data_IF_153330885685
#
_entry.id   IF_153330885685
#
_cell.length_a   1.000
_cell.length_b   1.000
_cell.length_c   1.000
_cell.angle_alpha   90.00
_cell.angle_beta   90.00
_cell.angle_gamma   90.00
#
_symmetry.space_group_name_H-M   'P 1'
#
loop_
_entity.id
_entity.type
_entity.pdbx_description
1 polymer ?
#
# COMPACT_ATOMS: atom_id res chain seq x y z
N UNK A 1 -6.97 -27.07 -21.96
CA UNK A 1 -5.92 -26.86 -20.81
C UNK A 1 -7.22 -27.25 -19.06
N UNK A 2 -6.44 -27.76 -18.28
CA UNK A 2 -6.98 -27.78 -17.11
C UNK A 2 -7.39 -26.68 -16.63
N UNK A 3 -8.39 -26.23 -15.72
CA UNK A 3 -8.45 -25.30 -15.05
C UNK A 3 -8.06 -25.89 -13.30
N UNK A 4 -6.45 -25.06 -13.22
CA UNK A 4 -6.09 -25.33 -12.26
C UNK A 4 -6.67 -24.51 -11.02
N UNK A 5 -7.77 -25.01 -9.74
CA UNK A 5 -8.50 -24.01 -9.20
C UNK A 5 -8.11 -22.93 -8.56
N UNK A 6 -7.54 -21.80 -8.90
CA UNK A 6 -6.85 -20.36 -8.25
C UNK A 6 -7.21 -20.52 -6.96
N UNK A 7 -6.28 -20.85 -6.47
CA UNK A 7 -6.45 -20.82 -4.70
C UNK A 7 -6.16 -19.20 -4.72
N UNK A 8 -7.55 -18.83 -3.62
CA UNK A 8 -6.98 -17.50 -3.83
C UNK A 8 -5.92 -17.08 -2.59
N UNK A 9 -4.72 -17.10 -3.13
CA UNK A 9 -3.11 -17.04 -2.30
C UNK A 9 -3.54 -15.79 -1.64
N UNK A 10 -4.09 -14.75 -2.22
CA UNK A 10 -4.52 -13.65 -1.25
C UNK A 10 -4.64 -13.98 0.30
N UNK A 11 -5.85 -14.42 0.02
CA UNK A 11 -7.40 -14.59 1.32
C UNK A 11 -6.57 -15.48 2.15
N UNK A 12 -6.00 -16.56 1.61
CA UNK A 12 -5.61 -17.41 2.60
C UNK A 12 -4.09 -16.76 3.34
N UNK A 13 -3.49 -15.71 2.66
CA UNK A 13 -2.35 -15.64 3.34
C UNK A 13 -0.69 -16.46 2.64
N UNK A 14 -1.88 -17.31 1.42
CA UNK A 14 -0.56 -18.72 1.29
C UNK A 14 -0.35 -18.81 0.04
N UNK A 15 1.42 -18.32 -0.28
CA UNK A 15 2.03 -18.12 -1.50
C UNK A 15 2.81 -19.13 -1.80
N UNK A 16 2.62 -19.69 -3.36
CA UNK A 16 3.87 -20.27 -4.06
C UNK A 16 4.72 -19.20 -4.38
N UNK A 17 5.80 -19.26 -5.08
CA UNK A 17 6.88 -18.66 -6.04
C UNK A 17 6.16 -18.39 -7.24
N UNK A 18 5.15 -19.32 -8.03
CA UNK A 18 4.67 -18.96 -9.14
C UNK A 18 3.62 -17.66 -8.64
N UNK A 19 3.10 -17.75 -7.96
CA UNK A 19 1.62 -17.03 -6.88
C UNK A 19 2.70 -15.20 -7.12
N UNK A 20 3.68 -15.11 -6.53
CA UNK A 20 4.13 -14.13 -6.00
C UNK A 20 4.51 -13.53 -7.36
N UNK A 21 5.18 -14.40 -8.37
CA UNK A 21 5.64 -13.92 -9.65
C UNK A 21 4.47 -13.38 -10.49
N UNK A 22 3.50 -13.80 -10.73
CA UNK A 22 2.00 -13.55 -10.89
C UNK A 22 1.58 -12.56 -10.53
N UNK A 23 1.55 -12.27 -9.24
CA UNK A 23 0.78 -11.56 -8.52
C UNK A 23 1.79 -10.08 -8.64
N UNK A 24 3.15 -10.02 -8.75
CA UNK A 24 3.71 -8.57 -9.03
C UNK A 24 3.96 -8.58 -10.32
N UNK A 25 3.76 -9.47 -11.57
CA UNK A 25 3.61 -9.15 -13.02
C UNK A 25 5.01 -9.44 -13.54
N UNK A 26 5.76 -9.42 -12.65
CA UNK A 26 7.68 -10.05 -13.35
C UNK A 26 7.96 -11.90 -13.21
N UNK A 27 9.28 -11.25 -13.71
CA UNK A 27 9.54 -13.17 -13.59
C UNK A 27 10.62 -13.53 -12.94
N UNK A 28 10.83 -14.57 -12.73
CA UNK A 28 10.62 -15.54 -11.30
C UNK A 28 12.68 -14.89 -11.35
N UNK A 29 13.13 -14.64 -12.34
CA UNK A 29 14.58 -14.35 -12.56
C UNK A 29 15.21 -12.95 -11.65
N UNK A 30 13.80 -11.97 -12.00
CA UNK A 30 13.91 -10.59 -12.30
C UNK A 30 13.94 -10.88 -10.48
N UNK A 31 12.69 -11.16 -9.87
CA UNK A 31 12.64 -11.22 -8.45
C UNK A 31 13.59 -12.46 -7.59
N UNK A 32 14.39 -12.62 -7.92
CA UNK A 32 15.48 -13.32 -7.63
C UNK A 32 16.29 -12.58 -5.96
N UNK A 33 16.51 -11.21 -5.94
CA UNK A 33 16.96 -10.76 -5.26
C UNK A 33 15.86 -10.54 -3.69
N UNK A 34 14.61 -10.46 -4.68
CA UNK A 34 13.46 -10.39 -3.68
C UNK A 34 13.01 -11.49 -2.76
N UNK A 35 13.11 -12.40 -3.21
CA UNK A 35 12.53 -13.80 -2.53
C UNK A 35 14.27 -14.33 -2.30
N UNK A 36 15.40 -13.87 -2.34
CA UNK A 36 16.74 -13.74 -1.06
C UNK A 36 16.66 -12.78 -0.40
N UNK A 37 15.59 -11.84 0.25
CA UNK A 37 15.64 -11.07 1.55
C UNK A 37 15.16 -12.09 2.36
N UNK A 38 15.33 -11.67 3.55
CA UNK A 38 14.94 -12.50 4.97
C UNK A 38 13.61 -12.01 5.05
N UNK A 39 12.95 -10.71 4.79
CA UNK A 39 11.62 -11.28 4.87
C UNK A 39 10.70 -12.50 4.29
N UNK A 40 11.00 -12.69 3.30
CA UNK A 40 10.47 -13.51 2.31
C UNK A 40 11.04 -15.27 3.02
N UNK A 41 12.04 -15.39 3.30
CA UNK A 41 12.64 -16.43 3.75
C UNK A 41 12.36 -16.61 4.90
N UNK A 42 12.01 -15.51 5.77
CA UNK A 42 11.15 -16.05 7.38
C UNK A 42 9.83 -16.68 7.54
N UNK A 43 9.32 -16.15 5.70
CA UNK A 43 7.53 -16.74 5.30
C UNK A 43 7.72 -17.61 4.90
N UNK A 44 9.04 -18.17 4.67
CA UNK A 44 9.36 -19.26 3.97
C UNK A 44 8.24 -20.71 4.94
N UNK A 45 7.81 -21.55 4.23
CA UNK A 45 7.37 -22.60 5.07
C UNK A 45 8.16 -23.82 3.63
N UNK A 46 8.51 -25.01 4.63
CA UNK A 46 9.11 -26.03 3.75
C UNK A 46 8.06 -26.86 2.73
N UNK A 47 7.37 -27.35 1.75
CA UNK A 47 7.34 -28.14 1.32
C UNK A 47 6.92 -29.16 2.44
N UNK A 48 5.89 -29.87 2.38
CA UNK A 48 5.67 -31.74 2.65
C UNK A 48 5.86 -31.96 1.62
N UNK A 49 5.91 -34.06 2.35
CA UNK A 49 6.56 -34.47 1.24
C UNK A 49 5.67 -34.52 0.02
N UNK A 50 6.86 -33.84 -1.06
CA UNK A 50 5.53 -33.66 -2.62
C UNK A 50 4.58 -32.22 -2.83
N UNK A 51 4.89 -31.67 -2.02
CA UNK A 51 4.58 -30.90 -2.09
C UNK A 51 5.26 -29.33 -3.11
N UNK A 52 4.63 -28.54 -2.96
CA UNK A 52 5.22 -26.83 -2.91
C UNK A 52 5.84 -26.11 -2.19
N UNK A 53 6.97 -25.04 -2.09
CA UNK A 53 7.21 -24.41 -1.29
C UNK A 53 6.08 -22.88 -1.02
N UNK A 54 6.05 -23.13 -0.29
CA UNK A 54 4.89 -21.97 0.38
C UNK A 54 5.17 -20.57 1.02
N UNK A 55 4.82 -19.46 1.03
CA UNK A 55 5.02 -18.27 1.81
C UNK A 55 3.66 -17.95 2.50
N UNK A 56 4.10 -17.59 4.15
CA UNK A 56 2.64 -17.45 4.53
C UNK A 56 3.18 -15.98 4.75
N UNK A 57 2.10 -15.05 4.43
CA UNK A 57 2.29 -13.56 4.30
C UNK A 57 1.34 -13.19 5.05
N UNK A 58 1.53 -11.99 5.95
CA UNK A 58 0.48 -11.84 6.64
C UNK A 58 0.11 -10.61 5.76
N UNK A 59 -1.17 -9.76 6.28
CA UNK A 59 -1.26 -8.47 5.58
C UNK A 59 -0.10 -7.16 5.40
N UNK A 60 0.37 -6.89 6.48
CA UNK A 60 1.60 -6.20 6.30
C UNK A 60 2.74 -6.37 5.30
N UNK A 61 2.80 -7.64 5.67
CA UNK A 61 3.86 -8.65 4.38
C UNK A 61 3.62 -8.66 3.29
N UNK A 62 2.24 -8.90 2.58
CA UNK A 62 1.75 -8.63 1.40
C UNK A 62 1.83 -6.96 1.19
N UNK A 63 1.83 -6.09 1.87
CA UNK A 63 1.98 -4.28 1.29
C UNK A 63 3.02 -4.20 1.33
N UNK A 64 4.16 -4.80 2.31
CA UNK A 64 5.93 -4.42 1.89
C UNK A 64 6.18 -5.36 1.03
N UNK A 65 5.67 -6.52 0.51
CA UNK A 65 6.17 -6.68 -0.59
C UNK A 65 5.65 -5.63 -2.14
N UNK A 66 4.77 -5.90 -2.47
CA UNK A 66 4.18 -4.71 -3.22
C UNK A 66 4.97 -3.56 -2.98
N UNK A 67 5.10 -2.87 -2.11
CA UNK A 67 5.60 -1.57 -2.19
C UNK A 67 7.31 -1.76 -2.27
N UNK A 68 8.37 -2.83 -1.89
CA UNK A 68 9.50 -2.89 -2.14
C UNK A 68 9.62 -3.36 -3.74
N UNK A 69 8.72 -3.90 -4.35
CA UNK A 69 8.34 -4.90 -5.68
C UNK A 69 8.69 -3.13 -6.43
N UNK A 70 7.88 -2.17 -6.17
CA UNK A 70 7.55 -1.08 -7.02
C UNK A 70 8.72 0.33 -6.48
N UNK A 71 9.36 0.27 -5.56
CA UNK A 71 10.12 1.50 -4.79
C UNK A 71 11.82 0.69 -6.00
N UNK A 72 11.70 -0.76 -6.44
CA UNK A 72 12.93 -1.38 -6.74
C UNK A 72 12.62 -0.77 -8.21
N UNK A 73 11.18 -1.04 -8.93
CA UNK A 73 11.09 -1.33 -10.32
C UNK A 73 10.78 0.40 -11.00
N UNK A 74 10.31 1.09 -9.98
CA UNK A 74 9.72 2.32 -10.62
C UNK A 74 10.91 3.60 -10.24
N UNK A 75 11.51 3.81 -8.63
CA UNK A 75 12.21 4.10 -8.19
C UNK A 75 13.17 4.35 -8.43
N UNK A 76 14.26 3.03 -8.71
CA UNK A 76 15.11 2.65 -8.94
C UNK A 76 16.43 2.49 -7.79
N UNK A 77 15.03 2.22 -6.45
CA UNK A 77 15.61 2.06 -5.21
C UNK A 77 16.18 1.08 -4.90
N UNK A 78 17.56 0.13 -4.17
CA UNK A 78 17.79 -1.07 -4.23
C UNK A 78 16.63 -1.68 -3.11
N UNK A 79 16.44 -3.13 -3.28
CA UNK A 79 15.57 -3.90 -2.92
C UNK A 79 16.11 -4.11 -0.95
N UNK A 80 17.28 -3.84 -0.65
CA UNK A 80 17.71 -3.87 0.40
C UNK A 80 17.39 -2.82 1.20
N UNK A 81 17.40 -1.14 0.66
CA UNK A 81 17.27 0.11 1.09
C UNK A 81 15.45 -0.01 1.24
N UNK A 82 14.92 -0.25 0.43
CA UNK A 82 13.12 -0.37 0.56
C UNK A 82 13.02 -1.45 1.65
N UNK A 83 13.99 -2.46 1.80
CA UNK A 83 13.75 -3.21 3.38
C UNK A 83 13.58 -2.30 4.69
N UNK A 84 14.73 -1.91 4.71
CA UNK A 84 15.19 -1.29 5.66
C UNK A 84 14.25 -0.14 6.15
N UNK A 85 13.42 0.76 5.02
CA UNK A 85 13.24 1.62 5.16
C UNK A 85 11.57 1.43 5.89
N UNK A 86 11.16 0.13 5.09
CA UNK A 86 10.01 -0.31 5.82
C UNK A 86 10.16 -1.21 7.27
N UNK A 87 10.88 -1.66 7.60
CA UNK A 87 11.35 -2.22 8.73
C UNK A 87 11.45 -1.07 9.84
N UNK A 88 11.73 0.29 9.46
CA UNK A 88 11.77 1.06 10.07
C UNK A 88 10.81 1.74 10.52
N UNK A 89 10.05 1.79 9.40
CA UNK A 89 9.00 2.55 9.31
C UNK A 89 7.45 1.31 8.87
N UNK A 90 7.33 0.11 10.13
CA UNK A 90 6.57 -0.94 9.57
C UNK A 90 5.05 0.13 9.41
N UNK A 91 4.99 1.12 10.03
CA UNK A 91 3.12 1.61 9.94
C UNK A 91 3.01 1.89 8.40
N UNK A 92 3.67 2.00 7.68
CA UNK A 92 3.42 1.96 6.31
C UNK A 92 2.39 1.49 5.64
N UNK A 93 3.41 -0.26 6.06
CA UNK A 93 2.77 -1.03 5.60
C UNK A 93 1.00 -1.80 6.39
N UNK A 94 1.35 -1.16 7.35
CA UNK A 94 -0.10 -1.04 8.20
C UNK A 94 -1.03 -0.62 7.75
N UNK A 95 -0.63 0.78 7.11
CA UNK A 95 -1.67 1.81 6.53
C UNK A 95 -1.90 1.46 5.30
N UNK A 96 -1.09 0.78 4.51
CA UNK A 96 -1.25 0.25 3.05
C UNK A 96 -2.40 -0.79 3.29
N UNK A 97 -1.95 -2.09 4.38
CA UNK A 97 -2.99 -3.20 4.14
C UNK A 97 -4.06 -3.00 4.51
N UNK A 98 -4.63 -1.74 5.47
CA UNK A 98 -5.89 -1.40 5.50
C UNK A 98 -6.63 -0.75 4.68
N UNK A 99 -6.12 -0.39 3.28
CA UNK A 99 -6.92 0.25 2.00
C UNK A 99 -7.30 -1.36 1.68
N UNK A 100 -6.14 -2.17 1.01
CA UNK A 100 -6.18 -3.00 0.55
C UNK A 100 -7.41 -4.28 1.29
N UNK A 101 -7.27 -4.40 2.54
CA UNK A 101 -7.99 -5.30 3.08
C UNK A 101 -8.29 -4.83 4.29
N UNK A 102 -9.45 -4.17 3.91
CA UNK A 102 -10.55 -3.79 4.51
C UNK A 102 -11.41 -4.55 5.72
N UNK A 103 -11.26 -4.46 7.02
CA UNK A 103 -12.01 -5.03 7.81
C UNK A 103 -12.41 -3.95 8.92
N UNK A 104 -14.37 -4.26 8.59
CA UNK A 104 -15.21 -3.17 9.32
C UNK A 104 -15.07 -3.52 10.77
N UNK A 105 -15.06 -2.54 11.66
CA UNK A 105 -14.93 -2.48 13.05
C UNK A 105 -15.81 -3.52 13.26
N UNK A 106 -15.90 -4.43 14.57
CA UNK A 106 -16.47 -5.48 15.06
C UNK A 106 -17.66 -5.21 15.36
N UNK A 107 -19.12 -4.50 14.74
CA UNK A 107 -20.25 -4.32 15.56
C UNK A 107 -20.77 -5.63 17.24
N UNK A 108 -20.06 -4.79 18.52
CA UNK A 108 -20.76 -5.60 19.49
C UNK A 108 -22.43 -6.36 19.66
N UNK A 109 -23.36 -6.02 18.68
CA UNK A 109 -24.71 -6.68 18.87
C UNK A 109 -24.57 -8.02 18.49
N UNK A 110 -24.21 -8.46 17.21
CA UNK A 110 -24.76 -9.34 17.02
C UNK A 110 -23.66 -10.88 16.80
N UNK A 111 -24.08 -11.48 17.48
CA UNK A 111 -23.30 -13.08 18.12
C UNK A 111 -23.91 -14.14 16.61
N UNK A 112 -23.76 -14.03 15.55
CA UNK A 112 -23.87 -14.53 14.39
C UNK A 112 -22.52 -14.65 13.77
N UNK A 113 -21.81 -15.71 13.52
CA UNK A 113 -20.53 -15.98 12.80
C UNK A 113 -20.49 -15.22 11.23
N UNK A 114 -20.78 -14.33 11.08
CA UNK A 114 -20.31 -13.96 9.60
C UNK A 114 -18.64 -14.13 9.59
N UNK A 115 -18.85 -15.15 9.02
CA UNK A 115 -16.94 -15.19 8.07
C UNK A 115 -16.83 -13.73 7.50
N UNK A 116 -15.52 -13.48 7.84
CA UNK A 116 -15.47 -12.03 7.64
C UNK A 116 -15.49 -11.92 5.97
N UNK A 117 -16.51 -11.17 5.42
CA UNK A 117 -16.68 -10.90 4.14
C UNK A 117 -15.92 -9.79 4.00
N UNK A 118 -14.75 -10.14 3.02
CA UNK A 118 -13.44 -8.89 3.17
C UNK A 118 -14.00 -8.08 2.00
N UNK A 119 -14.73 -6.71 3.04
CA UNK A 119 -15.70 -5.56 2.26
C UNK A 119 -14.66 -4.94 1.41
N UNK A 120 -15.38 -4.61 0.27
CA UNK A 120 -14.48 -3.61 -0.66
C UNK A 120 -15.34 -2.70 -0.86
N UNK A 121 -15.40 -1.73 0.08
CA UNK A 121 -16.52 -0.68 0.17
C UNK A 121 -15.35 0.32 -1.03
N UNK A 122 -14.85 0.70 -1.34
CA UNK A 122 -14.50 1.34 -2.65
C UNK A 122 -14.20 0.53 -4.33
N UNK A 123 -14.78 -0.35 -4.31
CA UNK A 123 -14.99 -1.56 -5.16
C UNK A 123 -13.86 -1.64 -6.02
N UNK A 124 -12.49 -1.53 -5.66
CA UNK A 124 -11.38 -1.63 -6.23
C UNK A 124 -10.61 -3.71 -6.58
N UNK A 125 -11.75 -4.07 -6.54
CA UNK A 125 -11.29 -5.34 -6.22
C UNK A 125 -12.87 -6.32 -7.15
N UNK A 126 -13.88 -5.90 -7.71
CA UNK A 126 -14.50 -6.16 -8.43
C UNK A 126 -14.49 -6.77 -9.92
N UNK A 127 -14.97 -7.37 -10.39
CA UNK A 127 -14.64 -7.69 -12.00
C UNK A 127 -14.37 -7.11 -12.96
N UNK A 128 -15.50 -5.81 -12.96
CA UNK A 128 -14.84 -4.66 -14.17
C UNK A 128 -14.46 -3.19 -13.52
N UNK A 129 -14.12 -3.43 -12.48
CA UNK A 129 -13.28 -2.01 -11.78
C UNK A 129 -12.15 -1.72 -12.65
N UNK A 130 -12.57 -0.62 -13.87
CA UNK A 130 -11.17 0.08 -14.59
C UNK A 130 -10.04 0.53 -13.91
N UNK A 131 -8.78 -0.21 -14.10
CA UNK A 131 -8.13 0.42 -14.02
C UNK A 131 -7.13 0.73 -12.72
N UNK A 132 -6.18 0.58 -12.51
CA UNK A 132 -5.15 0.95 -11.59
C UNK A 132 -5.03 2.75 -11.37
N UNK A 133 -6.40 3.31 -11.12
CA UNK A 133 -6.55 4.18 -11.10
C UNK A 133 -6.49 5.15 -9.89
N UNK A 134 -4.98 6.12 -9.52
CA UNK A 134 -5.07 6.85 -8.30
C UNK A 134 -6.56 7.22 -7.88
N UNK A 135 -6.28 7.16 -6.54
CA UNK A 135 -7.76 7.73 -5.74
C UNK A 135 -7.04 8.31 -4.59
N UNK A 136 -6.85 9.35 -5.02
CA UNK A 136 -5.97 10.77 -4.55
C UNK A 136 -6.05 10.21 -2.91
N UNK A 137 -7.54 10.95 -2.60
CA UNK A 137 -7.85 10.66 -1.01
C UNK A 137 -7.92 9.61 -0.30
N UNK A 138 -7.39 8.48 -0.68
CA UNK A 138 -6.54 7.23 0.05
C UNK A 138 -5.49 6.63 -0.43
N UNK A 139 -5.10 7.14 -1.35
CA UNK A 139 -3.75 6.62 -2.01
C UNK A 139 -2.51 7.16 -1.39
N UNK A 140 -1.71 6.62 -0.30
CA UNK A 140 -0.12 6.95 -0.35
C UNK A 140 1.13 6.74 -1.40
N UNK A 141 2.08 7.47 -0.66
CA UNK A 141 2.91 7.86 -2.17
C UNK A 141 4.80 7.79 -1.26
N UNK A 142 5.32 7.11 -1.71
CA UNK A 142 6.70 7.12 -0.94
C UNK A 142 7.29 8.04 -2.27
N UNK A 143 8.24 9.26 -1.66
CA UNK A 143 8.34 10.31 -2.68
C UNK A 143 9.87 9.99 -2.73
N UNK A 144 10.81 9.32 -3.85
CA UNK A 144 12.40 9.66 -3.67
C UNK A 144 13.19 10.58 -4.31
N UNK A 145 13.52 11.55 -3.34
CA UNK A 145 14.35 13.10 -3.89
C UNK A 145 15.30 12.78 -3.99
N UNK A 146 16.12 13.42 -4.80
CA UNK A 146 17.54 13.48 -4.92
C UNK A 146 18.16 11.84 -5.29
N UNK A 147 17.50 10.89 -5.35
CA UNK A 147 17.97 9.38 -4.89
C UNK A 147 18.58 9.51 -3.94
N UNK A 148 18.18 10.18 -2.69
CA UNK A 148 18.62 10.23 -1.65
C UNK A 148 17.73 10.23 -0.15
N UNK A 149 16.88 11.04 -0.60
CA UNK A 149 15.59 11.37 0.68
C UNK A 149 14.04 10.99 0.24
N UNK A 150 13.74 9.66 1.55
CA UNK A 150 12.60 9.09 1.49
C UNK A 150 11.41 9.85 2.00
N UNK A 151 10.18 10.26 1.49
CA UNK A 151 9.58 10.80 2.26
C UNK A 151 7.96 10.18 1.84
N UNK A 152 7.43 9.56 3.28
CA UNK A 152 6.38 9.31 2.96
C UNK A 152 5.39 10.24 2.54
N UNK A 153 4.16 10.12 2.02
CA UNK A 153 3.10 11.24 1.37
C UNK A 153 1.63 10.67 2.08
N UNK A 154 0.97 10.93 2.78
CA UNK A 154 0.01 10.09 3.38
C UNK A 154 -1.42 11.16 3.70
N UNK A 155 -2.60 10.47 2.91
CA UNK A 155 -3.85 11.95 2.88
C UNK A 155 -3.87 11.58 4.65
N UNK A 156 -4.27 13.60 4.78
CA UNK A 156 -4.34 13.90 6.33
C UNK A 156 -5.73 13.20 6.60
N UNK A 157 -6.68 12.76 6.10
CA UNK A 157 -7.71 12.13 6.13
C UNK A 157 -7.69 10.67 6.06
N UNK A 158 -7.67 10.04 7.24
CA UNK A 158 -8.06 8.77 7.48
C UNK A 158 -9.08 7.61 6.38
N UNK A 159 -8.28 7.04 5.63
CA UNK A 159 -9.12 6.32 4.50
C UNK A 159 -10.01 5.27 5.17
N UNK A 160 -9.82 4.11 6.36
CA UNK A 160 -10.34 3.75 7.07
C UNK A 160 -12.09 4.38 7.67
N UNK A 161 -11.80 5.29 7.80
CA UNK A 161 -13.23 6.35 8.62
C UNK A 161 -14.31 6.37 7.05
N UNK A 162 -13.07 6.53 5.76
CA UNK A 162 -14.05 7.07 4.63
C UNK A 162 -14.57 5.29 3.96
N UNK A 163 -13.91 4.47 3.97
CA UNK A 163 -14.13 3.43 3.85
C UNK A 163 -15.26 2.29 4.44
N UNK A 164 -15.18 2.64 5.92
CA UNK A 164 -16.20 2.51 7.06
C UNK A 164 -17.85 3.31 6.52
N UNK A 165 -17.80 4.52 6.46
CA UNK A 165 -18.75 5.11 6.33
C UNK A 165 -19.59 4.75 4.92
N UNK A 166 -18.99 4.62 3.73
CA UNK A 166 -19.58 3.74 2.34
C UNK A 166 -19.74 2.23 2.56
N UNK A 167 -18.97 1.21 3.58
CA UNK A 167 -19.39 0.29 3.96
C UNK A 167 -20.64 0.02 4.63
N UNK A 168 -20.78 0.95 5.44
CA UNK A 168 -22.05 1.32 6.59
C UNK A 168 -23.51 1.30 5.52
N UNK A 169 -23.03 2.65 4.54
CA UNK A 169 -23.85 2.93 4.01
C UNK A 169 -24.76 2.04 2.73
N UNK A 170 -23.74 1.27 2.20
CA UNK A 170 -24.13 -0.08 1.41
C UNK A 170 -24.80 -0.97 2.00
N UNK A 171 -24.62 -1.45 3.22
CA UNK A 171 -25.51 -2.81 3.95
C UNK A 171 -26.61 -1.70 4.08
N UNK A 172 -27.02 -0.83 4.86
CA UNK A 172 -28.31 0.59 4.91
C UNK A 172 -29.17 0.19 3.71
N UNK A 173 -27.97 0.12 2.41
CA UNK A 173 -28.84 0.52 1.19
C UNK A 173 -29.25 -1.08 0.43
N UNK A 174 -28.87 -2.00 0.91
CA UNK A 174 -28.91 -3.59 0.80
C UNK A 174 -30.52 -3.87 1.30
N UNK A 175 -30.80 -3.30 2.76
CA UNK A 175 -31.43 -3.37 3.72
C UNK A 175 -33.05 -2.91 2.80
N UNK A 176 -32.46 -1.44 2.87
CA UNK A 176 -33.28 -0.61 2.34
C UNK A 176 -33.36 -0.01 1.18
N UNK A 177 -33.08 -0.26 -0.23
CA UNK A 177 -33.17 0.58 -1.06
C UNK A 177 -33.54 1.99 -1.01
N UNK A 178 -34.69 2.18 -0.63
CA UNK A 178 -35.39 3.36 -0.30
C UNK A 178 -34.95 4.17 0.85
N UNK A 179 -34.08 4.05 1.72
CA UNK A 179 -33.44 4.71 2.29
C UNK A 179 -32.59 6.00 2.05
N UNK A 180 -33.70 7.08 2.42
CA UNK A 180 -33.03 8.35 1.58
C UNK A 180 -31.28 8.66 2.64
N UNK A 181 -31.41 8.74 3.51
CA UNK A 181 -30.04 9.17 4.43
C UNK A 181 -29.26 8.26 3.95
N UNK A 182 -29.14 7.06 4.21
CA UNK A 182 -28.31 5.59 3.93
C UNK A 182 -27.75 6.38 2.29
N UNK A 183 -28.41 6.71 1.61
CA UNK A 183 -28.45 7.58 -0.33
C UNK A 183 -27.30 8.45 0.23
N UNK A 184 -27.62 9.40 0.89
CA UNK A 184 -27.26 10.87 1.34
C UNK A 184 -25.56 10.71 2.23
N UNK A 185 -25.67 9.65 3.00
CA UNK A 185 -24.41 9.28 3.50
C UNK A 185 -23.26 8.65 2.94
N UNK A 186 -24.00 7.50 1.96
CA UNK A 186 -23.08 7.28 1.04
C UNK A 186 -22.83 8.37 -0.37
N UNK A 187 -23.61 8.89 -0.61
CA UNK A 187 -23.22 10.17 -1.73
C UNK A 187 -22.02 11.48 -1.16
N UNK A 188 -22.19 11.32 0.17
CA UNK A 188 -21.55 12.33 0.98
C UNK A 188 -19.94 11.55 1.23
N UNK A 189 -19.40 10.43 1.23
CA UNK A 189 -18.75 9.71 1.28
C UNK A 189 -17.93 9.57 -0.02
N UNK A 190 -19.05 8.85 -0.78
CA UNK A 190 -18.16 9.08 -2.15
C UNK A 190 -17.54 10.44 -2.64
N UNK A 191 -18.68 11.35 -2.40
CA UNK A 191 -17.84 12.66 -3.10
C UNK A 191 -16.83 13.10 -2.43
N UNK A 192 -16.24 13.17 -0.98
CA UNK A 192 -14.95 13.21 -0.89
C UNK A 192 -14.15 12.07 -1.45
N UNK A 193 -14.12 11.29 -1.80
CA UNK A 193 -13.01 10.48 -2.72
C UNK A 193 -12.60 11.71 -3.81
N UNK A 194 -13.31 12.11 -4.34
CA UNK A 194 -13.54 13.13 -5.61
C UNK A 194 -12.61 14.29 -5.12
N UNK A 195 -12.96 14.18 -3.94
CA UNK A 195 -11.62 16.00 -2.91
C UNK A 195 -10.46 15.67 -3.80
N UNK A 196 -9.80 17.08 -4.33
CA UNK A 196 -7.91 17.14 -4.01
C UNK A 196 -8.04 16.51 -2.16
N UNK A 197 -6.87 15.73 -2.83
CA UNK A 197 -6.17 14.94 -1.31
C UNK A 197 -5.34 16.42 -0.89
N UNK A 198 -5.67 16.73 0.75
CA UNK A 198 -4.48 17.27 1.43
C UNK A 198 -3.56 15.87 1.88
N UNK A 199 -2.35 16.20 1.99
CA UNK A 199 -1.37 15.30 2.38
C UNK A 199 -0.59 15.82 3.73
N UNK A 200 -0.21 14.79 4.63
CA UNK A 200 0.44 14.97 5.03
C UNK A 200 2.05 14.16 4.83
N UNK A 201 3.33 14.78 5.10
CA UNK A 201 4.55 14.48 4.69
C UNK A 201 5.51 14.21 5.59
N UNK A 202 6.24 12.98 5.89
CA UNK A 202 6.66 12.31 6.81
C UNK A 202 8.12 11.87 6.18
N UNK A 203 9.08 12.65 6.63
CA UNK A 203 10.65 12.35 6.44
C UNK A 203 10.93 10.80 6.91
N UNK A 204 11.05 10.00 6.61
CA UNK A 204 11.11 9.04 6.64
C UNK A 204 12.96 8.13 7.28
N UNK A 205 13.70 9.38 6.17
CA UNK A 205 15.19 9.22 6.24
C UNK A 205 15.72 9.48 5.07
N UNK A 206 17.22 9.01 4.75
CA UNK A 206 17.65 9.06 4.06
C UNK A 206 18.87 7.80 3.52
N UNK A 207 19.62 7.46 1.96
CA UNK A 207 19.95 6.17 1.87
C UNK A 207 21.56 6.90 1.72
N UNK A 208 22.40 6.20 1.96
CA UNK A 208 24.39 7.10 2.02
C UNK A 208 24.68 5.33 1.65
N UNK A 209 25.34 5.74 0.75
CA UNK A 209 26.42 4.19 0.62
C UNK A 209 25.64 2.72 0.97
N UNK A 210 24.56 2.70 0.03
CA UNK A 210 23.17 1.59 -0.16
C UNK A 210 22.95 1.05 1.58
N UNK A 211 23.01 1.69 2.16
CA UNK A 211 22.30 2.03 3.83
C UNK A 211 21.30 2.78 4.02
N UNK A 212 20.17 2.33 4.37
CA UNK A 212 19.08 3.63 4.77
C UNK A 212 18.89 4.03 6.39
N UNK A 213 19.11 4.92 6.22
CA UNK A 213 19.88 5.79 7.54
C UNK A 213 18.30 6.75 8.38
N UNK A 214 17.08 5.59 9.32
CA UNK A 214 16.27 6.59 9.69
C UNK A 214 16.35 7.88 10.02
N UNK A 215 14.71 8.76 10.38
CA UNK A 215 14.78 10.04 11.17
C UNK A 215 15.05 9.70 12.13
N UNK A 216 15.13 10.82 12.90
CA UNK A 216 15.12 10.16 14.77
C UNK A 216 13.53 10.36 15.02
N UNK A 217 13.05 9.45 15.84
CA UNK A 217 12.13 9.38 16.07
C UNK A 217 11.13 10.43 16.57
N UNK A 218 11.66 11.43 17.24
CA UNK A 218 11.42 12.59 18.12
C UNK A 218 10.71 14.05 17.34
N UNK A 219 11.05 13.62 15.93
CA UNK A 219 10.57 14.92 15.16
C UNK A 219 9.17 14.35 15.15
N UNK A 220 8.20 15.05 15.79
CA UNK A 220 6.87 15.33 15.40
C UNK A 220 6.55 14.83 13.86
N UNK A 221 5.34 14.81 13.29
CA UNK A 221 4.78 14.99 12.06
C UNK A 221 5.03 17.03 11.64
N UNK A 222 6.60 16.90 11.70
CA UNK A 222 6.81 18.48 11.34
C UNK A 222 6.40 19.00 9.09
N UNK A 223 5.43 19.54 9.09
CA UNK A 223 5.49 19.77 7.97
C UNK A 223 6.82 19.98 7.20
N UNK A 224 7.64 19.13 6.30
CA UNK A 224 8.75 19.16 5.45
C UNK A 224 9.14 20.46 5.00
N UNK A 225 9.66 21.53 5.65
CA UNK A 225 9.85 23.07 4.99
C UNK A 225 11.03 22.63 4.19
N UNK A 226 11.89 22.16 4.02
CA UNK A 226 13.14 21.98 3.52
C UNK A 226 14.01 20.46 3.65
N UNK A 227 14.46 20.28 2.39
CA UNK A 227 15.35 19.00 2.53
C UNK A 227 16.50 19.05 3.67
N UNK A 228 16.43 18.04 4.37
CA UNK A 228 17.73 17.79 6.09
C UNK A 228 19.19 17.89 5.47
N UNK A 229 19.50 18.72 4.34
CA UNK A 229 20.84 18.75 3.98
C UNK A 229 21.03 20.39 3.24
N UNK A 230 20.44 21.01 3.86
CA UNK A 230 20.53 22.41 3.61
C UNK A 230 21.51 23.14 3.85
N UNK A 231 22.49 22.77 4.09
CA UNK A 231 24.04 23.19 3.91
C UNK A 231 24.70 23.82 3.06
N UNK A 232 24.37 23.42 2.01
CA UNK A 232 24.66 23.60 0.33
C UNK A 232 24.22 25.04 -0.09
N UNK A 233 22.97 25.64 0.25
CA UNK A 233 22.61 26.92 0.23
C UNK A 233 22.40 27.91 0.70
N UNK A 234 23.30 28.96 1.04
CA UNK A 234 23.42 30.27 1.11
C UNK A 234 23.06 30.92 0.73
N UNK A 235 22.94 30.57 -0.29
CA UNK A 235 22.53 31.45 -1.58
C UNK A 235 20.70 31.67 -2.40
N UNK A 236 20.32 30.30 -1.82
CA UNK A 236 18.83 30.49 -2.27
C UNK A 236 18.27 31.02 -1.23
N UNK A 237 17.97 31.92 -1.28
CA UNK A 237 17.13 33.27 -0.19
C UNK A 237 15.89 32.68 0.77
N UNK A 238 15.40 33.24 1.55
CA UNK A 238 14.50 33.19 2.70
C UNK A 238 12.95 32.21 1.88
N UNK A 239 12.92 32.22 0.32
CA UNK A 239 11.62 31.71 -0.39
C UNK A 239 12.05 30.16 -0.21
N UNK A 240 13.08 29.43 -0.48
CA UNK A 240 12.87 27.81 -1.09
C UNK A 240 12.31 27.13 -0.48
N UNK A 241 10.94 26.04 -0.52
CA UNK A 241 10.46 25.43 -0.01
C UNK A 241 10.78 23.97 -0.75
N UNK A 242 10.41 23.11 0.41
CA UNK A 242 10.59 21.64 -0.45
C UNK A 242 10.55 21.21 -1.99
N UNK A 243 9.18 21.83 -2.50
CA UNK A 243 8.48 21.71 -3.63
C UNK A 243 9.65 22.42 -4.50
N UNK A 244 10.55 23.46 -4.49
CA UNK A 244 11.43 24.38 -5.14
C UNK A 244 12.75 24.31 -4.53
N UNK A 245 13.41 23.02 -4.02
CA UNK A 245 14.61 22.98 -3.75
C UNK A 245 15.21 21.16 -3.74
N UNK A 246 14.59 20.44 -4.94
CA UNK A 246 15.32 19.28 -5.15
C UNK A 246 15.80 19.79 -6.71
N UNK A 247 16.47 18.68 -7.22
CA UNK A 247 17.20 18.23 -8.84
C UNK A 247 15.88 17.21 -9.34
N UNK A 248 15.79 16.09 -8.50
CA UNK A 248 15.05 14.86 -8.82
C UNK A 248 14.00 14.57 -7.75
N UNK A 249 12.51 14.00 -8.31
CA UNK A 249 11.64 13.37 -7.79
C UNK A 249 11.23 12.35 -8.18
N UNK A 250 11.32 10.97 -7.62
CA UNK A 250 10.36 9.91 -8.20
C UNK A 250 9.22 9.84 -7.03
N UNK A 251 8.07 9.52 -7.33
CA UNK A 251 6.75 9.13 -6.55
C UNK A 251 6.08 8.04 -7.07
N UNK A 252 6.23 7.11 -5.85
CA UNK A 252 5.57 5.90 -5.71
C UNK A 252 4.44 5.59 -5.37
N UNK A 253 3.18 4.97 -5.93
CA UNK A 253 2.10 5.49 -5.12
C UNK A 253 1.44 3.83 -4.84
N UNK A 254 2.18 3.82 -3.59
CA UNK A 254 2.58 2.46 -2.61
C UNK A 254 0.62 1.47 -2.46
N UNK A 255 -0.03 2.36 -2.26
CA UNK A 255 -1.74 1.90 -2.32
C UNK A 255 -2.08 1.28 -3.38
N UNK A 256 -1.56 1.88 -4.39
CA UNK A 256 -1.89 1.46 -6.08
C UNK A 256 -0.82 0.07 -6.39
N UNK A 257 0.10 -0.01 -5.83
CA UNK A 257 1.14 -0.39 -6.29
C UNK A 257 0.25 -2.07 -5.19
N UNK A 258 -0.39 -2.06 -3.83
CA UNK A 258 -0.72 -3.31 -3.22
C UNK A 258 -2.31 -3.25 -3.49
N UNK A 259 -2.65 -2.91 -4.61
CA UNK A 259 -4.11 -2.84 -5.18
C UNK A 259 -4.15 -3.77 -6.60
N UNK A 260 -2.90 -3.71 -6.96
CA UNK A 260 -2.24 -4.00 -8.40
C UNK A 260 -1.98 -5.52 -8.24
N UNK A 261 -0.95 -5.46 -7.11
CA UNK A 261 -0.81 -6.95 -6.78
C UNK A 261 -1.88 -7.59 -6.42
N UNK A 262 -2.77 -7.39 -5.24
CA UNK A 262 -4.13 -8.13 -4.89
C UNK A 262 -4.86 -8.35 -6.10
N UNK A 263 -5.14 -7.63 -7.34
CA UNK A 263 -6.04 -7.96 -8.50
C UNK A 263 -5.48 -8.86 -8.40
N UNK A 264 -4.18 -9.22 -9.40
CA UNK A 264 -3.05 -10.01 -10.02
C UNK A 264 -3.68 -11.34 -9.45
N UNK A 265 -3.33 -11.49 -7.35
CA UNK A 265 -3.40 -12.30 -7.57
C UNK A 265 -4.61 -13.22 -7.06
N UNK A 266 -5.62 -11.92 -7.18
CA UNK A 266 -7.45 -12.61 -6.95
C UNK A 266 -7.52 -12.94 -8.88
N UNK A 267 -6.67 -13.16 -9.76
CA UNK A 267 -7.13 -13.71 -11.61
C UNK A 267 -7.67 -12.43 -11.77
N UNK A 268 -7.76 -11.54 -11.52
CA UNK A 268 -8.54 -10.12 -12.21
C UNK A 268 -7.62 -9.26 -13.06
N UNK A 269 -8.13 -8.64 -14.21
CA UNK A 269 -7.43 -8.31 -14.90
C UNK A 269 -6.22 -6.47 -14.50
N UNK A 270 -5.68 -6.76 -14.99
CA UNK A 270 -4.45 -5.44 -14.78
C UNK A 270 -4.01 -5.36 -15.85
N UNK A 271 -4.65 -4.21 -16.76
CA UNK A 271 -4.19 -3.52 -17.81
C UNK A 271 -2.91 -2.63 -17.68
#
# INVERSE_FOLDING_TARGET
MKNIPQIDSWRSGLFTEFDIVTALGESGVALGELFACDMLRSAQRPADAGGLVRFELSPSARASLAIMHDLWRHADLPLRVAKQALSNWPQIAVSVSRIVDFEPEACEDNGASWEPTHADPFQFFGPFAEESLPVAAVDEYIDLIDERFLLWRKPKHGSHGIAAAIHASQNRLLLDPQDTAAQADFLDAAAFLRRPAEYELIWLGSTRDGLFRPTPAASSPCTPERLPTATLMAEAGNAATLATNYRSKRSVNISLAARVMKRRALGLNVR
#
